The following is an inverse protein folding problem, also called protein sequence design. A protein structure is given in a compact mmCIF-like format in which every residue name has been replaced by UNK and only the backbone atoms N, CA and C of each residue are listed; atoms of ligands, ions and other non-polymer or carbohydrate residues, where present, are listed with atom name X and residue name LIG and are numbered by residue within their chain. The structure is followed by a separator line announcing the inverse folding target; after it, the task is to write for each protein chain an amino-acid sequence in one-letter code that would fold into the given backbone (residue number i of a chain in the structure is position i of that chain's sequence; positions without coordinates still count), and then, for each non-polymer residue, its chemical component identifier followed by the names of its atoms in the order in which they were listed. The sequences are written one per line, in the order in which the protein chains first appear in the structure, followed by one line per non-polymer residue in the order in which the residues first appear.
data_IF_979745762047
#
_entry.id   IF_979745762047
#
_cell.length_a   1.000
_cell.length_b   1.000
_cell.length_c   1.000
_cell.angle_alpha   90.00
_cell.angle_beta   90.00
_cell.angle_gamma   90.00
#
_symmetry.space_group_name_H-M   'P 1'
#
loop_
_entity.id
_entity.type
_entity.pdbx_description
1 polymer ?
#
# COMPACT_ATOMS: atom_id res chain seq x y z
N UNK A 1 10.64 -16.59 -31.54
CA UNK A 1 11.18 -17.39 -30.42
C UNK A 1 10.17 -18.15 -29.77
N UNK A 2 9.50 -19.33 -29.11
CA UNK A 2 8.55 -19.75 -28.92
C UNK A 2 9.12 -20.14 -26.86
N UNK A 3 8.78 -18.72 -26.64
CA UNK A 3 8.72 -18.75 -25.08
C UNK A 3 7.54 -20.01 -24.35
N UNK A 4 8.51 -21.07 -23.82
CA UNK A 4 7.44 -22.32 -22.98
C UNK A 4 6.79 -22.25 -22.32
N UNK A 5 5.95 -21.27 -21.99
CA UNK A 5 4.99 -20.96 -21.09
C UNK A 5 4.83 -21.88 -20.34
N UNK A 6 5.87 -22.01 -19.52
CA UNK A 6 5.49 -23.49 -18.61
C UNK A 6 4.89 -22.81 -16.99
N UNK A 7 3.65 -23.60 -16.62
CA UNK A 7 2.83 -23.28 -15.72
C UNK A 7 3.60 -22.73 -14.19
N UNK A 8 5.18 -23.56 -14.09
CA UNK A 8 6.02 -23.51 -12.88
C UNK A 8 6.09 -21.73 -12.51
N UNK A 9 6.36 -20.98 -13.76
CA UNK A 9 6.42 -19.46 -13.53
C UNK A 9 5.30 -19.21 -12.87
N UNK A 10 4.37 -19.38 -13.50
CA UNK A 10 2.71 -18.74 -12.51
C UNK A 10 2.61 -19.52 -11.09
N UNK A 11 2.80 -20.71 -11.00
CA UNK A 11 2.52 -21.15 -9.67
C UNK A 11 3.80 -20.66 -8.49
N UNK A 12 4.86 -19.95 -9.13
CA UNK A 12 6.28 -19.29 -7.88
C UNK A 12 5.15 -17.40 -7.75
N UNK A 13 4.64 -17.13 -8.84
CA UNK A 13 4.24 -15.39 -9.05
C UNK A 13 2.79 -16.10 -8.17
N UNK A 14 2.19 -16.99 -8.12
CA UNK A 14 0.80 -16.70 -7.24
C UNK A 14 1.71 -16.80 -5.81
N UNK A 15 2.45 -18.23 -5.26
CA UNK A 15 2.43 -17.55 -4.30
C UNK A 15 3.67 -16.59 -3.35
N UNK A 16 4.20 -15.85 -4.61
CA UNK A 16 4.68 -14.88 -3.63
C UNK A 16 3.80 -13.72 -3.59
N UNK A 17 2.30 -13.58 -4.69
CA UNK A 17 1.43 -12.34 -4.29
C UNK A 17 0.91 -13.14 -3.01
N UNK A 18 0.46 -14.37 -2.73
CA UNK A 18 -0.37 -14.82 -1.72
C UNK A 18 0.62 -14.38 -0.13
N UNK A 19 1.94 -15.00 -0.24
CA UNK A 19 2.71 -14.00 1.03
C UNK A 19 3.00 -12.96 0.89
N UNK A 20 3.15 -12.21 -0.13
CA UNK A 20 3.14 -10.86 0.12
C UNK A 20 1.83 -10.05 0.82
N UNK A 21 1.02 -10.72 0.25
CA UNK A 21 -0.84 -10.39 0.86
C UNK A 21 -0.63 -10.36 2.20
N UNK A 22 -0.19 -11.91 2.89
CA UNK A 22 -0.62 -12.18 4.38
C UNK A 22 0.92 -11.61 4.97
N UNK A 23 1.98 -11.06 4.68
CA UNK A 23 2.83 -10.26 5.36
C UNK A 23 2.23 -8.90 5.30
N UNK A 24 1.82 -8.00 4.37
CA UNK A 24 1.04 -7.14 5.00
C UNK A 24 -0.06 -7.09 6.00
N UNK A 25 -0.74 -8.05 5.86
CA UNK A 25 -2.16 -8.46 6.54
C UNK A 25 -1.48 -8.97 8.00
N UNK A 26 -0.38 -9.11 8.38
CA UNK A 26 -0.24 -9.31 9.58
C UNK A 26 0.70 -8.50 9.82
N UNK A 27 1.21 -7.12 9.37
CA UNK A 27 1.76 -6.43 10.04
C UNK A 27 0.20 -5.39 10.62
N UNK A 28 0.25 -5.19 10.47
CA UNK A 28 -1.42 -4.82 11.04
C UNK A 28 -1.01 -2.96 11.14
N UNK A 29 -2.06 -2.61 12.10
CA UNK A 29 -2.05 -1.40 11.90
C UNK A 29 -0.68 -0.29 12.04
N UNK A 30 0.02 -0.67 12.26
CA UNK A 30 1.32 -0.28 12.17
C UNK A 30 1.95 -0.66 11.17
N UNK A 31 2.10 -1.46 10.53
CA UNK A 31 2.39 -1.89 8.82
C UNK A 31 1.41 -1.36 7.63
N UNK A 32 0.71 -1.00 8.01
CA UNK A 32 -0.61 0.04 7.07
C UNK A 32 -0.24 1.24 7.21
N UNK A 33 0.41 2.05 8.30
CA UNK A 33 1.06 3.35 8.49
C UNK A 33 2.49 3.42 7.99
N UNK A 34 3.13 2.43 8.75
CA UNK A 34 4.59 2.27 7.38
C UNK A 34 4.51 2.19 6.16
N UNK A 35 3.70 1.32 5.31
CA UNK A 35 3.71 1.90 4.00
C UNK A 35 2.58 3.02 3.02
N UNK A 36 2.10 3.51 4.21
CA UNK A 36 1.33 4.67 3.78
C UNK A 36 2.45 5.66 3.77
N UNK A 37 3.66 5.83 4.86
CA UNK A 37 4.62 6.47 5.01
C UNK A 37 5.86 6.53 3.75
N UNK A 38 5.57 5.14 3.28
CA UNK A 38 6.23 4.60 2.25
C UNK A 38 6.16 5.02 0.95
N UNK A 39 4.69 4.39 0.79
CA UNK A 39 4.30 5.57 -0.75
C UNK A 39 4.34 6.74 -0.67
N UNK A 40 3.60 7.48 0.53
CA UNK A 40 4.05 9.18 0.16
C UNK A 40 5.87 9.55 -0.02
N UNK A 41 6.86 8.71 0.63
CA UNK A 41 8.11 9.06 0.47
C UNK A 41 8.60 8.60 -1.44
N UNK A 42 7.68 7.58 -1.96
CA UNK A 42 7.90 7.33 -3.45
C UNK A 42 7.27 8.57 -4.44
N UNK A 43 6.27 9.45 -3.98
CA UNK A 43 5.80 10.11 -4.43
C UNK A 43 4.45 10.15 -4.75
N UNK A 44 3.62 9.73 -4.22
CA UNK A 44 2.32 8.86 -3.88
C UNK A 44 1.63 9.77 -3.07
N UNK A 45 0.94 10.81 -3.41
CA UNK A 45 0.54 12.16 -3.20
C UNK A 45 -0.84 12.04 -2.53
N UNK A 46 -2.29 11.27 -3.47
CA UNK A 46 -3.01 11.51 -2.97
C UNK A 46 -3.51 10.34 -2.14
N UNK A 47 -4.90 10.27 -1.51
CA UNK A 47 -5.30 9.16 -0.59
C UNK A 47 -5.59 7.71 -1.22
N UNK A 48 -6.34 8.56 -2.84
CA UNK A 48 -6.88 7.25 -3.66
C UNK A 48 -5.64 6.71 -4.38
N UNK A 49 -4.46 7.12 -4.70
CA UNK A 49 -3.01 6.35 -5.05
C UNK A 49 -2.71 5.34 -3.81
N UNK A 50 -2.77 6.24 -2.92
CA UNK A 50 -2.11 5.39 -1.55
C UNK A 50 -3.15 3.51 -1.08
N UNK A 51 -4.15 4.19 -1.34
CA UNK A 51 -5.37 3.04 -1.00
C UNK A 51 -5.31 2.35 -2.00
N UNK A 52 -5.01 2.28 -3.31
CA UNK A 52 -5.09 1.61 -4.59
C UNK A 52 -4.05 0.55 -4.63
N UNK A 53 -2.68 1.54 -4.53
CA UNK A 53 -1.39 0.18 -4.22
C UNK A 53 -1.79 -0.33 -2.70
N UNK A 54 -2.39 -0.41 -1.77
CA UNK A 54 -3.05 -1.09 -0.75
C UNK A 54 -3.70 -2.49 -1.03
N UNK A 55 -4.67 -1.68 -2.12
CA UNK A 55 -5.59 -2.67 -2.50
C UNK A 55 -5.11 -3.72 -3.42
N UNK A 56 -4.15 -3.05 -4.30
CA UNK A 56 -3.55 -3.93 -5.22
C UNK A 56 -2.53 -5.15 -4.95
N UNK A 57 -2.27 -5.17 -3.57
CA UNK A 57 -1.34 -6.19 -2.46
C UNK A 57 -2.42 -7.02 -1.62
N UNK A 58 -3.03 -5.92 -0.95
CA UNK A 58 -4.15 -7.11 -0.22
C UNK A 58 -5.24 -7.80 -0.35
N UNK A 59 -6.20 -6.28 -1.55
CA UNK A 59 -7.35 -6.53 -1.97
C UNK A 59 -8.10 -5.54 -1.46
N UNK A 60 -9.96 -5.52 -2.18
CA UNK A 60 -9.97 -4.42 -1.58
C UNK A 60 -10.97 -4.30 0.00
N UNK A 61 -10.85 -5.32 0.48
CA UNK A 61 -11.32 -5.29 1.68
C UNK A 61 -10.85 -4.15 2.50
N UNK A 62 -9.24 -3.81 1.91
CA UNK A 62 -8.63 -2.70 3.10
C UNK A 62 -8.55 -1.67 3.09
N UNK A 63 -9.62 -0.80 2.14
CA UNK A 63 -9.87 0.36 1.35
C UNK A 63 -10.49 1.07 2.41
N UNK A 64 -11.87 0.98 3.24
CA UNK A 64 -12.15 1.35 4.26
C UNK A 64 -11.09 1.79 5.05
N UNK A 65 -10.40 0.57 6.11
CA UNK A 65 -9.13 0.62 6.40
C UNK A 65 -8.10 1.69 6.57
N UNK A 66 -7.31 1.95 5.32
CA UNK A 66 -6.74 3.52 4.38
C UNK A 66 -7.20 4.23 4.47
N UNK A 67 -8.74 4.39 4.12
CA UNK A 67 -9.24 5.82 4.47
C UNK A 67 -9.57 6.27 5.92
N UNK A 68 -9.41 5.57 6.53
CA UNK A 68 -9.58 5.49 8.18
C UNK A 68 -8.35 5.95 8.55
N UNK A 69 -7.39 4.82 8.03
CA UNK A 69 -6.01 5.43 8.46
C UNK A 69 -5.08 6.95 7.99
N UNK A 70 -5.66 7.05 6.56
CA UNK A 70 -5.06 8.31 6.33
C UNK A 70 -5.51 9.28 6.88
N UNK A 71 -6.95 9.49 7.61
CA UNK A 71 -7.25 10.33 7.67
C UNK A 71 -7.14 11.13 9.52
N UNK A 72 -6.81 9.33 10.16
CA UNK A 72 -6.29 9.41 11.77
C UNK A 72 -5.00 9.78 11.61
N UNK A 73 -3.83 9.76 10.86
CA UNK A 73 -2.58 10.14 10.84
C UNK A 73 -2.33 11.39 10.25
N UNK A 74 -3.47 12.21 9.89
CA UNK A 74 -2.90 13.30 9.19
C UNK A 74 -2.73 14.37 10.63
N UNK A 75 -1.49 15.16 10.60
CA UNK A 75 -1.16 15.52 12.01
C UNK A 75 0.05 14.90 12.78
N UNK A 76 0.03 13.89 12.07
CA UNK A 76 0.78 12.61 13.52
C UNK A 76 1.95 12.09 12.35
N UNK A 77 1.97 11.64 11.33
CA UNK A 77 2.64 11.03 10.23
C UNK A 77 2.61 11.85 9.30
N UNK A 78 1.66 12.55 9.04
CA UNK A 78 1.83 13.68 7.61
C UNK A 78 0.89 14.53 7.92
N UNK A 79 1.29 15.43 6.73
CA UNK A 79 0.30 16.74 6.46
C UNK A 79 -0.36 16.54 4.81
N UNK A 80 -1.74 17.35 5.05
CA UNK A 80 -2.21 17.45 3.47
C UNK A 80 -1.60 19.49 3.42
N UNK A 81 -1.46 19.18 2.04
CA UNK A 81 -1.08 20.22 1.72
C UNK A 81 -1.77 21.45 1.31
N UNK A 82 -2.10 22.69 0.86
CA UNK A 82 -3.15 23.19 0.24
C UNK A 82 -3.66 23.00 -1.21
N UNK A 83 -3.24 22.19 -1.66
CA UNK A 83 -3.70 21.13 -2.68
C UNK A 83 -4.25 19.84 -2.66
N UNK A 84 -4.41 19.37 -1.41
CA UNK A 84 -4.97 18.38 -0.99
C UNK A 84 -4.20 17.17 -1.22
N UNK A 85 -2.87 17.18 -1.23
CA UNK A 85 -1.63 16.83 -1.72
C UNK A 85 -0.96 16.27 -0.34
N UNK A 86 -0.83 14.55 0.14
CA UNK A 86 -0.18 14.34 1.28
C UNK A 86 1.55 14.30 1.30
N UNK A 87 1.88 14.98 2.17
CA UNK A 87 2.89 15.44 2.65
C UNK A 87 4.04 14.78 3.81
N UNK A 88 5.44 13.93 4.03
CA UNK A 88 5.36 13.20 5.17
C UNK A 88 6.17 14.50 6.17
N UNK A 89 5.24 14.08 7.22
CA UNK A 89 6.31 15.36 8.81
C UNK A 89 7.95 14.71 8.93
N UNK A 90 8.39 15.90 9.13
CA UNK A 90 9.73 15.53 9.61
C UNK A 90 9.57 14.99 10.86
N UNK A 91 10.71 13.86 10.63
CA UNK A 91 10.69 13.21 12.27
C UNK A 91 11.36 13.72 13.17
#
# INVERSE_FOLDING_TARGET
MNTNINADLGFIIFKRAQNLSLDFLRAGYEGAISFAKAAISLGYTSDDEIIAEACAIAGDHVEARFETLLMEGENIHWLRTGDGQLALLPN
#
